data_IF_999091200746
#
_entry.id   IF_999091200746
#
_cell.length_a   1.000
_cell.length_b   1.000
_cell.length_c   1.000
_cell.angle_alpha   90.00
_cell.angle_beta   90.00
_cell.angle_gamma   90.00
#
_symmetry.space_group_name_H-M   'P 1'
#
loop_
_entity.id
_entity.type
_entity.pdbx_description
1 polymer ?
#
# COMPACT_ATOMS: atom_id res chain seq x y z
N UNK A 1 7.28 22.79 7.64
CA UNK A 1 7.46 21.57 7.72
C UNK A 1 6.34 20.75 8.95
N UNK A 2 6.18 21.77 9.91
CA UNK A 2 5.14 21.29 10.57
C UNK A 2 3.75 20.52 10.10
N UNK A 3 3.12 21.19 8.82
CA UNK A 3 1.82 20.73 8.05
C UNK A 3 2.19 19.66 7.35
N UNK A 4 4.14 19.21 7.07
CA UNK A 4 4.30 17.84 6.32
C UNK A 4 3.74 16.99 7.37
N UNK A 5 4.27 16.86 8.51
CA UNK A 5 4.17 16.00 9.43
C UNK A 5 2.78 15.40 10.20
N UNK A 6 1.94 16.66 10.27
CA UNK A 6 0.77 16.69 10.11
C UNK A 6 0.06 15.67 9.09
N UNK A 7 0.07 15.75 7.70
CA UNK A 7 -0.37 15.44 6.87
C UNK A 7 0.35 13.66 6.73
N UNK A 8 1.42 13.50 7.38
CA UNK A 8 2.09 12.10 7.10
C UNK A 8 1.18 11.23 8.32
N UNK A 9 0.68 12.01 9.44
CA UNK A 9 0.43 11.27 10.46
C UNK A 9 -1.23 10.67 9.58
N UNK A 10 -1.94 12.08 9.61
CA UNK A 10 -3.14 11.79 8.69
C UNK A 10 -3.27 10.80 7.37
N UNK A 11 -2.20 11.00 6.86
CA UNK A 11 -2.12 10.11 5.62
C UNK A 11 -2.13 8.28 6.12
N UNK A 12 -1.49 7.91 7.10
CA UNK A 12 -1.04 7.23 7.25
C UNK A 12 -2.60 6.24 7.51
N UNK A 13 -2.89 6.94 8.66
CA UNK A 13 -4.42 6.64 9.32
C UNK A 13 -5.53 6.52 8.04
N UNK A 14 -5.62 7.47 7.32
CA UNK A 14 -6.50 7.17 6.27
C UNK A 14 -6.75 6.05 5.18
N UNK A 15 -5.16 5.99 5.30
CA UNK A 15 -5.03 4.99 4.16
C UNK A 15 -5.26 3.46 4.49
N UNK A 16 -4.84 2.76 6.26
CA UNK A 16 -5.08 1.43 6.51
C UNK A 16 -6.56 1.86 6.51
N UNK A 17 -7.03 2.55 7.72
CA UNK A 17 -8.65 2.23 7.16
C UNK A 17 -9.41 2.07 6.06
N UNK A 18 -9.06 2.22 4.83
CA UNK A 18 -9.91 1.97 3.84
C UNK A 18 -9.00 0.69 3.37
N UNK A 19 -7.55 0.29 3.49
CA UNK A 19 -7.43 -1.06 3.36
C UNK A 19 -8.35 -2.15 4.19
N UNK A 20 -8.23 -1.80 5.46
CA UNK A 20 -9.41 -2.76 6.51
C UNK A 20 -10.11 -3.14 5.53
N UNK A 21 -11.07 -1.89 5.64
CA UNK A 21 -12.14 -2.22 4.98
C UNK A 21 -12.76 -2.46 4.02
N UNK A 22 -12.13 -1.91 3.09
CA UNK A 22 -12.66 -2.13 1.83
C UNK A 22 -11.29 -2.59 0.81
N UNK A 23 -10.18 -3.12 1.55
CA UNK A 23 -9.09 -4.07 1.03
C UNK A 23 -8.15 -2.87 -0.33
N UNK A 24 -7.07 -3.74 -0.57
CA UNK A 24 -6.28 -2.78 -1.36
C UNK A 24 -6.16 -2.30 -2.59
N UNK A 25 -7.22 -3.01 -3.30
CA UNK A 25 -7.67 -2.40 -4.66
C UNK A 25 -8.44 -1.10 -4.73
N UNK A 26 -9.91 -0.84 -3.90
CA UNK A 26 -9.83 0.47 -3.89
C UNK A 26 -9.16 1.72 -3.35
N UNK A 27 -8.43 0.70 -2.19
CA UNK A 27 -7.44 1.83 -1.47
C UNK A 27 -6.09 2.06 -3.05
N UNK A 28 -5.75 1.53 -3.97
CA UNK A 28 -5.36 2.07 -4.97
C UNK A 28 -5.91 3.05 -5.93
N UNK A 29 -6.85 2.92 -6.00
CA UNK A 29 -7.60 4.43 -6.62
C UNK A 29 -7.82 5.34 -5.92
N UNK A 30 -8.05 5.10 -4.92
CA UNK A 30 -7.79 6.33 -3.66
C UNK A 30 -6.57 7.14 -3.94
N UNK A 31 -5.30 6.32 -3.91
CA UNK A 31 -3.47 6.84 -3.98
C UNK A 31 -3.70 7.66 -5.31
N UNK A 32 -3.87 6.54 -6.07
CA UNK A 32 -4.05 7.72 -7.51
C UNK A 32 -4.90 8.79 -7.16
N UNK A 33 -6.06 9.18 -6.84
CA UNK A 33 -6.81 10.59 -6.96
C UNK A 33 -5.82 10.99 -5.72
N UNK A 34 -5.46 11.02 -4.66
CA UNK A 34 -4.09 11.35 -4.06
C UNK A 34 -2.94 11.90 -4.55
N UNK A 35 -2.78 11.19 -5.42
CA UNK A 35 -1.36 11.69 -5.89
C UNK A 35 -1.82 12.34 -7.34
N UNK A 36 -3.14 12.47 -7.88
CA UNK A 36 -3.46 13.83 -8.93
C UNK A 36 -3.84 14.55 -8.41
N UNK A 37 -4.37 14.90 -6.98
CA UNK A 37 -5.02 16.11 -5.89
C UNK A 37 -3.04 16.71 -5.64
N UNK A 38 -2.34 16.28 -5.08
CA UNK A 38 -1.13 16.57 -4.31
C UNK A 38 -0.40 17.29 -5.67
N UNK A 39 -0.55 16.42 -7.20
CA UNK A 39 0.30 17.25 -8.08
C UNK A 39 -0.21 18.27 -8.86
N UNK A 40 -1.54 18.39 -8.43
CA UNK A 40 -2.64 19.50 -8.93
C UNK A 40 -2.08 20.75 -7.91
N UNK A 41 -1.72 20.30 -6.85
CA UNK A 41 -1.81 21.46 -5.65
C UNK A 41 -0.10 21.90 -5.98
N UNK A 42 0.82 21.27 -6.22
CA UNK A 42 2.08 21.27 -6.30
C UNK A 42 2.06 22.21 -7.44
N UNK A 43 1.75 21.65 -8.76
CA UNK A 43 1.85 22.94 -9.75
C UNK A 43 0.94 24.34 -9.37
N UNK A 44 0.18 24.43 -8.82
CA UNK A 44 -0.70 25.57 -8.89
C UNK A 44 0.44 26.37 -7.59
N UNK A 45 0.94 26.02 -6.87
CA UNK A 45 1.63 26.61 -6.18
C UNK A 45 2.98 26.95 -7.00
N UNK A 46 3.87 26.01 -7.91
CA UNK A 46 5.11 26.28 -8.49
C UNK A 46 4.60 27.29 -9.76
N UNK A 47 3.18 27.59 -10.01
CA UNK A 47 2.76 28.73 -11.08
C UNK A 47 2.87 29.91 -10.20
N UNK A 48 2.25 29.92 -9.20
CA UNK A 48 2.37 31.24 -8.31
C UNK A 48 4.04 31.73 -7.54
N UNK A 49 4.52 30.72 -7.10
CA UNK A 49 5.71 31.26 -6.84
C UNK A 49 6.06 31.57 -5.02
N UNK A 50 4.74 32.39 -4.51
CA UNK A 50 4.73 32.75 -3.43
C UNK A 50 4.42 32.19 -2.15
N UNK A 51 5.31 32.49 -0.80
CA UNK A 51 5.00 31.81 0.22
C UNK A 51 3.49 32.07 0.75
N UNK A 52 2.69 31.25 0.96
CA UNK A 52 1.50 32.02 1.80
C UNK A 52 0.60 30.19 1.90
N UNK A 53 -0.20 30.54 2.21
CA UNK A 53 -1.39 29.31 2.53
C UNK A 53 -1.60 28.48 1.70
N UNK A 54 -0.72 28.53 0.40
CA UNK A 54 -0.45 27.69 -0.84
C UNK A 54 0.60 26.49 -0.36
N UNK A 55 1.45 27.09 0.07
CA UNK A 55 2.95 26.54 0.39
C UNK A 55 2.38 25.29 1.61
N UNK A 56 1.61 25.95 2.81
CA UNK A 56 1.42 25.29 3.46
C UNK A 56 0.46 24.38 3.42
N UNK A 57 -0.37 24.37 2.54
CA UNK A 57 -1.73 23.24 1.79
C UNK A 57 -0.41 22.44 0.90
N UNK A 58 -0.11 22.84 0.46
CA UNK A 58 1.42 21.94 -0.71
C UNK A 58 2.12 21.16 0.12
N UNK A 59 3.02 21.56 1.51
CA UNK A 59 3.73 20.76 2.22
C UNK A 59 2.41 19.72 2.82
N UNK A 60 1.76 20.21 3.53
CA UNK A 60 0.48 19.22 3.99
C UNK A 60 -0.25 18.10 3.00
N UNK A 61 -0.21 18.53 1.81
CA UNK A 61 -0.66 17.38 0.90
C UNK A 61 0.57 16.50 0.42
N UNK A 62 1.78 16.83 0.13
CA UNK A 62 2.71 16.03 0.12
C UNK A 62 3.08 15.15 1.46
N UNK A 63 3.12 15.54 2.74
CA UNK A 63 3.15 14.30 3.51
C UNK A 63 2.25 13.44 3.57
N UNK A 64 0.57 13.80 3.61
CA UNK A 64 -0.33 13.03 3.32
C UNK A 64 -0.52 12.11 2.38
N UNK A 65 0.41 12.44 1.02
CA UNK A 65 0.64 12.01 0.57
C UNK A 65 1.36 10.69 0.60
N UNK A 66 2.27 11.12 0.97
CA UNK A 66 3.60 10.23 1.38
C UNK A 66 3.35 8.57 2.23
N UNK A 67 3.04 9.34 3.27
CA UNK A 67 2.60 8.01 4.03
C UNK A 67 1.25 7.56 3.54
N UNK A 68 0.52 7.95 2.68
CA UNK A 68 -0.93 7.02 2.41
C UNK A 68 0.05 6.23 1.09
N UNK A 69 0.86 6.76 0.57
CA UNK A 69 1.68 5.55 -0.43
C UNK A 69 2.37 4.56 0.13
N UNK A 70 3.08 5.08 1.01
CA UNK A 70 4.08 4.39 2.14
C UNK A 70 3.15 3.44 2.74
N UNK A 71 2.30 3.40 3.52
CA UNK A 71 1.57 2.32 4.39
C UNK A 71 1.00 1.66 3.54
N UNK A 72 0.45 2.15 2.26
CA UNK A 72 -0.58 1.09 1.58
C UNK A 72 0.80 0.15 0.84
N UNK A 73 1.68 0.33 0.50
CA UNK A 73 2.87 -0.20 0.20
C UNK A 73 3.41 -1.14 0.95
N UNK A 74 3.50 -0.92 2.30
CA UNK A 74 4.38 -1.80 3.06
C UNK A 74 2.98 -2.55 3.41
N UNK A 75 1.89 -2.44 3.59
CA UNK A 75 0.99 -3.83 3.59
C UNK A 75 0.88 -4.31 2.64
N UNK A 76 0.60 -4.02 1.17
CA UNK A 76 0.77 -4.78 0.14
C UNK A 76 2.46 -6.21 0.37
N UNK A 77 3.67 -5.58 0.75
CA UNK A 77 4.56 -6.14 1.26
C UNK A 77 4.05 -6.87 1.83
N UNK A 78 3.58 -7.25 3.13
CA UNK A 78 3.23 -7.53 4.40
C UNK A 78 2.18 -8.50 3.73
N UNK A 79 1.65 -8.57 3.26
CA UNK A 79 -0.05 -9.62 2.73
C UNK A 79 0.50 -10.18 1.63
N UNK A 80 0.79 -9.97 0.55
CA UNK A 80 0.94 -10.82 -0.68
C UNK A 80 2.10 -11.78 -0.52
N UNK A 81 3.17 -11.44 0.39
CA UNK A 81 4.54 -12.35 0.05
C UNK A 81 4.45 -12.99 0.68
N UNK A 82 4.68 -14.80 0.99
CA UNK A 82 4.86 -15.73 1.60
C UNK A 82 6.18 -15.47 2.23
N UNK A 83 7.50 -14.88 2.37
CA UNK A 83 8.39 -14.48 2.44
C UNK A 83 8.48 -12.78 2.94
N UNK A 84 8.43 -12.45 4.23
CA UNK A 84 8.22 -11.01 4.25
C UNK A 84 9.87 -10.11 4.04
N UNK A 85 11.04 -10.55 4.21
CA UNK A 85 12.19 -10.54 4.37
C UNK A 85 12.61 -9.96 3.37
N UNK A 86 12.51 -10.45 1.99
CA UNK A 86 13.15 -10.20 0.62
C UNK A 86 12.06 -9.59 0.37
N UNK A 87 11.02 -9.17 0.09
CA UNK A 87 10.08 -7.86 -0.79
C UNK A 87 10.76 -6.28 -0.38
N UNK A 88 10.36 -6.57 1.29
CA UNK A 88 10.65 -5.22 1.82
C UNK A 88 12.33 -4.72 1.50
N UNK A 89 13.34 -5.71 1.85
CA UNK A 89 14.51 -5.42 1.31
C UNK A 89 14.70 -4.73 -0.22
N UNK A 90 13.88 -5.59 -1.36
CA UNK A 90 14.24 -5.04 -2.27
C UNK A 90 13.82 -3.59 -2.47
N UNK A 91 12.38 -3.10 -1.85
CA UNK A 91 11.37 -2.08 -2.06
C UNK A 91 12.56 -1.13 -1.22
N UNK A 92 13.07 -1.40 -0.11
CA UNK A 92 14.19 -0.30 0.36
C UNK A 92 15.34 0.27 -0.52
N UNK A 93 16.18 -0.95 -1.44
CA UNK A 93 17.08 -1.03 -1.84
C UNK A 93 16.42 0.24 -3.07
N UNK A 94 15.36 0.06 -3.90
CA UNK A 94 15.08 0.27 -5.21
C UNK A 94 14.44 2.07 -4.70
N UNK A 95 14.03 2.11 -3.43
CA UNK A 95 13.24 3.50 -2.78
C UNK A 95 14.64 4.37 -2.22
N UNK A 96 15.71 4.06 -2.10
CA UNK A 96 17.34 4.27 -1.53
C UNK A 96 17.77 4.82 -3.21
N UNK A 97 17.79 4.30 -4.44
CA UNK A 97 18.02 4.48 -5.39
C UNK A 97 17.53 5.27 -6.25
N UNK A 98 16.31 5.35 -6.16
CA UNK A 98 15.56 6.18 -6.74
C UNK A 98 15.37 7.28 -6.26
N UNK A 99 15.77 7.50 -4.61
CA UNK A 99 15.61 9.19 -3.97
C UNK A 99 17.09 9.65 -4.24
N UNK A 100 18.23 8.96 -4.44
CA UNK A 100 19.48 9.37 -4.71
C UNK A 100 19.15 9.83 -6.22
N UNK A 101 18.96 9.05 -7.29
CA UNK A 101 18.88 10.01 -8.86
C UNK A 101 17.88 10.84 -8.86
N UNK A 102 17.11 11.10 -8.19
CA UNK A 102 16.02 12.20 -7.98
C UNK A 102 16.96 13.40 -7.51
N UNK A 103 17.32 13.44 -6.23
CA UNK A 103 18.08 14.18 -5.77
C UNK A 103 19.67 14.43 -6.95
N UNK A 104 19.95 14.16 -7.49
CA UNK A 104 21.25 14.70 -8.44
C UNK A 104 20.20 15.24 -9.55
N UNK A 105 19.63 14.80 -10.04
CA UNK A 105 19.05 15.59 -11.04
C UNK A 105 17.96 17.23 -10.23
N UNK A 106 17.92 16.86 -9.22
CA UNK A 106 16.97 18.16 -8.86
C UNK A 106 18.87 19.32 -8.38
N UNK A 107 19.11 18.49 -8.17
CA UNK A 107 20.46 19.71 -8.52
C UNK A 107 20.93 20.69 -9.72
N UNK A 108 20.37 20.39 -10.52
CA UNK A 108 20.23 20.72 -11.66
C UNK A 108 19.27 21.58 -12.14
N UNK A 109 18.68 21.41 -11.43
CA UNK A 109 17.10 21.93 -11.42
C UNK A 109 16.80 23.56 -10.94
N UNK A 110 17.39 24.48 -12.05
CA UNK A 110 17.73 25.99 -11.38
C UNK A 110 16.21 26.68 -12.08
N UNK A 111 15.49 27.86 -10.98
CA UNK A 111 14.79 28.27 -11.67
C UNK A 111 13.45 27.83 -11.57
N UNK A 112 12.75 28.91 -11.41
CA UNK A 112 10.84 28.47 -11.23
C UNK A 112 10.71 27.76 -12.53
N UNK A 113 11.09 27.87 -13.92
CA UNK A 113 10.19 27.23 -15.05
C UNK A 113 10.67 25.68 -14.78
N UNK A 114 11.46 25.89 -14.76
CA UNK A 114 12.64 24.42 -14.75
C UNK A 114 12.04 23.58 -13.54
N UNK A 115 11.85 24.36 -12.44
CA UNK A 115 11.49 23.41 -11.04
C UNK A 115 9.35 23.09 -11.37
N UNK A 116 9.12 24.11 -12.49
CA UNK A 116 7.57 23.52 -12.75
C UNK A 116 7.59 22.07 -13.54
N UNK A 117 8.57 22.18 -14.12
CA UNK A 117 8.63 21.56 -15.33
C UNK A 117 8.55 19.55 -14.94
N UNK A 118 10.24 20.26 -13.92
CA UNK A 118 10.17 19.14 -13.25
C UNK A 118 8.80 18.77 -12.33
N UNK A 119 8.26 18.99 -11.89
CA UNK A 119 7.42 18.78 -10.88
C UNK A 119 6.53 18.12 -11.38
N UNK A 120 6.13 18.69 -12.98
CA UNK A 120 5.16 18.14 -13.83
C UNK A 120 5.82 16.70 -14.04
N UNK A 121 6.69 16.16 -14.95
CA UNK A 121 7.34 15.28 -15.26
C UNK A 121 7.16 14.39 -14.24
N UNK A 122 7.38 14.37 -12.73
CA UNK A 122 7.64 13.92 -11.39
C UNK A 122 6.28 13.38 -10.72
N UNK A 123 4.97 14.57 -10.87
CA UNK A 123 3.60 14.05 -11.07
C UNK A 123 3.30 13.20 -12.20
N UNK A 124 4.17 12.71 -13.03
CA UNK A 124 3.32 12.40 -13.99
C UNK A 124 4.08 10.70 -14.00
N UNK A 125 4.83 11.00 -14.04
CA UNK A 125 5.75 9.41 -13.37
C UNK A 125 4.81 8.69 -12.23
N UNK A 126 4.53 9.58 -11.05
CA UNK A 126 4.16 8.60 -9.87
C UNK A 126 2.37 8.66 -10.04
N UNK A 127 2.01 9.12 -11.12
CA UNK A 127 0.57 8.65 -11.31
C UNK A 127 0.78 7.60 -12.33
N UNK A 128 1.61 7.26 -13.25
CA UNK A 128 1.82 6.31 -13.92
C UNK A 128 2.56 5.11 -13.41
N UNK A 129 2.87 5.18 -12.10
CA UNK A 129 3.66 4.17 -11.58
C UNK A 129 2.52 3.46 -10.35
N UNK A 130 1.69 4.61 -9.67
CA UNK A 130 0.73 4.37 -8.81
C UNK A 130 -0.60 3.29 -10.09
N UNK A 131 -0.69 3.98 -11.08
CA UNK A 131 -1.44 3.42 -12.34
C UNK A 131 -1.03 2.10 -12.43
N UNK A 132 -0.26 1.39 -12.69
CA UNK A 132 0.73 -0.07 -12.72
C UNK A 132 -0.15 -0.75 -11.61
N UNK A 133 -0.32 -0.31 -10.27
CA UNK A 133 -0.37 -0.84 -9.38
C UNK A 133 -1.68 -1.65 -9.37
N UNK A 134 -2.58 -0.74 -10.21
CA UNK A 134 -3.98 -1.17 -9.76
C UNK A 134 -4.42 -2.72 -11.40
N UNK A 135 -2.90 -3.09 -11.85
CA UNK A 135 -2.86 -4.35 -12.67
C UNK A 135 -2.26 -5.39 -11.71
N UNK A 136 -1.95 -5.30 -10.68
CA UNK A 136 -1.14 -6.44 -9.38
C UNK A 136 -2.46 -7.15 -9.06
N UNK A 137 -2.62 -8.40 -9.03
CA UNK A 137 -3.49 -9.21 -8.47
C UNK A 137 -3.40 -9.50 -7.10
N UNK A 138 -4.08 -8.44 -5.87
CA UNK A 138 -4.26 -8.77 -4.67
C UNK A 138 -4.75 -10.18 -3.99
N UNK A 139 -4.35 -10.98 -3.23
CA UNK A 139 -4.31 -12.00 -2.96
C UNK A 139 -5.53 -11.78 -1.08
N UNK A 140 -5.65 -10.74 -1.27
CA UNK A 140 -6.86 -10.59 0.25
C UNK A 140 -8.22 -10.61 0.42
N UNK A 141 -8.25 -10.94 -1.01
CA UNK A 141 -9.61 -11.58 -1.10
C UNK A 141 -10.25 -12.62 -1.04
N UNK A 142 -9.16 -13.76 -0.83
CA UNK A 142 -8.95 -14.85 -1.25
C UNK A 142 -9.14 -15.49 0.28
N UNK A 143 -8.67 -14.68 1.42
CA UNK A 143 -8.28 -14.83 2.80
C UNK A 143 -9.94 -14.76 3.64
N UNK A 144 -10.27 -13.51 2.97
CA UNK A 144 -11.72 -13.30 3.60
C UNK A 144 -12.45 -14.19 3.23
N UNK A 145 -12.70 -14.99 2.37
CA UNK A 145 -13.30 -15.82 2.05
C UNK A 145 -13.19 -17.13 2.60
N UNK A 146 -11.82 -17.38 2.86
CA UNK A 146 -11.57 -18.64 3.95
C UNK A 146 -11.54 -18.02 5.37
N UNK A 147 -12.04 -17.02 6.00
CA UNK A 147 -12.29 -17.07 7.51
C UNK A 147 -14.15 -17.19 7.23
N UNK A 148 -14.80 -16.66 6.26
CA UNK A 148 -16.21 -16.31 6.12
C UNK A 148 -16.61 -18.10 5.85
N UNK A 149 -15.89 -18.76 5.25
CA UNK A 149 -16.08 -19.94 5.74
C UNK A 149 -15.88 -21.10 6.33
N UNK A 150 -14.81 -20.21 7.17
CA UNK A 150 -15.29 -21.02 8.71
C UNK A 150 -13.39 -21.66 8.93
N UNK A 151 -12.98 -20.99 7.89
CA UNK A 151 -10.91 -21.84 8.16
C UNK A 151 -10.54 -20.74 9.37
N UNK A 152 -9.65 -21.60 10.30
CA UNK A 152 -9.21 -20.86 11.43
C UNK A 152 -8.61 -19.42 10.49
N UNK A 153 -8.16 -18.28 10.99
CA UNK A 153 -7.88 -17.43 10.84
C UNK A 153 -6.02 -17.69 11.00
N UNK A 154 -5.94 -18.50 12.05
CA UNK A 154 -4.30 -18.42 12.80
C UNK A 154 -4.07 -19.74 11.86
N UNK A 155 -4.71 -20.40 10.99
CA UNK A 155 -3.89 -21.83 10.15
C UNK A 155 -3.27 -20.64 9.61
N UNK A 156 -3.69 -19.61 8.81
CA UNK A 156 -2.06 -18.70 7.70
C UNK A 156 -1.40 -18.27 8.19
N UNK A 157 -1.33 -17.96 9.86
CA UNK A 157 -0.18 -17.31 10.38
C UNK A 157 0.82 -18.29 10.38
N UNK A 158 0.16 -19.68 10.97
CA UNK A 158 0.89 -20.75 11.27
C UNK A 158 1.66 -21.61 9.64
N UNK A 159 0.94 -21.48 9.13
CA UNK A 159 1.93 -22.11 7.32
C UNK A 159 2.88 -20.58 6.85
N UNK A 160 3.00 -19.41 6.94
CA UNK A 160 3.71 -18.89 7.38
C UNK A 160 4.58 -18.31 7.94
N UNK A 161 4.48 -19.26 9.12
CA UNK A 161 5.53 -18.84 10.04
C UNK A 161 6.60 -19.96 10.09
N UNK A 162 5.57 -21.05 9.66
CA UNK A 162 6.71 -22.47 9.54
C UNK A 162 6.96 -22.98 8.12
N UNK A 163 6.93 -22.10 7.13
CA UNK A 163 7.20 -22.57 5.62
C UNK A 163 7.01 -23.71 5.20
N UNK A 164 5.46 -23.27 4.78
CA UNK A 164 4.30 -24.14 4.26
C UNK A 164 5.44 -25.59 3.76
N UNK A 165 5.14 -27.00 3.76
CA UNK A 165 5.33 -28.13 2.69
C UNK A 165 4.74 -27.92 1.38
N UNK A 166 4.92 -28.27 0.33
CA UNK A 166 4.33 -27.60 -0.69
C UNK A 166 2.65 -28.64 -0.68
N UNK A 167 2.01 -27.72 -1.04
CA UNK A 167 0.19 -27.85 -1.24
C UNK A 167 -0.11 -29.09 -2.01
N UNK A 168 0.81 -30.08 -1.91
CA UNK A 168 0.52 -31.67 -2.44
C UNK A 168 0.01 -32.49 -1.72
N UNK A 169 -0.19 -31.92 -0.27
CA UNK A 169 -0.65 -33.35 0.73
C UNK A 169 -1.78 -32.60 1.58
N UNK A 170 -2.27 -31.72 0.90
CA UNK A 170 -3.80 -31.40 1.60
C UNK A 170 -4.67 -32.10 0.71
N UNK A 171 -4.69 -33.60 -0.03
CA UNK A 171 -5.69 -34.19 0.30
C UNK A 171 -7.03 -34.34 0.67
N UNK A 172 -7.76 -33.97 0.48
CA UNK A 172 -9.27 -33.87 0.92
C UNK A 172 -9.46 -35.34 1.65
N UNK A 173 -9.56 -35.16 3.05
CA UNK A 173 -9.98 -35.87 3.75
C UNK A 173 -11.73 -35.72 3.80
N UNK A 174 -12.25 -36.91 3.01
CA UNK A 174 -13.57 -37.02 2.82
C UNK A 174 -14.36 -36.86 3.97
N UNK A 175 -15.21 -35.84 3.91
CA UNK A 175 -15.84 -35.42 5.05
C UNK A 175 -16.98 -37.07 5.19
N UNK A 176 -16.43 -37.98 5.51
CA UNK A 176 -17.24 -39.02 5.91
C UNK A 176 -16.38 -40.16 7.49
N UNK A 177 -16.72 -39.27 8.45
CA UNK A 177 -17.29 -40.34 9.71
C UNK A 177 -18.02 -39.56 10.67
N UNK A 178 -19.41 -39.29 10.11
CA UNK A 178 -19.92 -38.46 11.52
C UNK A 178 -19.74 -39.79 12.23
N UNK A 179 -19.28 -39.95 13.34
CA UNK A 179 -18.98 -40.54 14.38
C UNK A 179 -20.42 -40.91 15.29
N UNK A 180 -20.95 -41.53 15.16
CA UNK A 180 -22.64 -42.55 15.63
C UNK A 180 -22.66 -42.32 16.85
N UNK A 181 -23.61 -41.26 17.59
CA UNK A 181 -23.69 -41.19 18.88
C UNK A 181 -24.39 -42.36 19.31
N UNK A 182 -23.41 -43.56 19.77
CA UNK A 182 -24.50 -44.47 20.58
C UNK A 182 -25.63 -43.86 21.93
N UNK A 183 -26.55 -43.69 21.13
CA UNK A 183 -28.00 -43.27 21.71
C UNK A 183 -27.91 -44.47 23.41
N UNK A 184 -27.73 -45.65 23.48
CA UNK A 184 -27.94 -46.90 24.32
C UNK A 184 -27.07 -46.47 26.11
N UNK A 185 -26.13 -45.69 26.24
CA UNK A 185 -25.85 -44.99 27.49
C UNK A 185 -26.70 -44.03 28.60
N UNK A 186 -28.12 -43.93 28.22
CA UNK A 186 -28.91 -43.10 29.11
C UNK A 186 -30.29 -44.38 29.45
N UNK A 187 -29.82 -45.18 30.24
CA UNK A 187 -30.59 -45.97 31.16
C UNK A 187 -30.22 -46.33 32.34
#
# INVERSE_FOLDING_TARGET
MIMFGIGELLGCFFIGYIVDKFGSRPATYVNIVIMGSMGAITVLYCLRYEFGVLAYLMCFMWGFQDSAINTHSQEILGFEFNNNSEPFSVYNILQCIACSIFQVIQIYVSGKTSYTIYSIFVGVLGLLCCGNTLRFKFREHDRKELIDLGADPNSFLRDQQYGVPELGEYKRKPAEETVGVDEDEIR
#
